data_IF_276145276178
#
_entry.id   IF_276145276178
#
_cell.length_a   1.000
_cell.length_b   1.000
_cell.length_c   1.000
_cell.angle_alpha   90.00
_cell.angle_beta   90.00
_cell.angle_gamma   90.00
#
_symmetry.space_group_name_H-M   'P 1'
#
loop_
_entity.id
_entity.type
_entity.pdbx_description
1 polymer ?
#
# COMPACT_ATOMS: atom_id res chain seq x y z
N UNK A 1 -28.40 17.72 -25.49
CA UNK A 1 -26.95 18.04 -26.03
C UNK A 1 -26.57 19.26 -25.40
N UNK A 2 -25.09 18.82 -24.54
CA UNK A 2 -24.55 19.64 -24.08
C UNK A 2 -23.14 19.47 -24.14
N UNK A 3 -22.46 19.96 -25.13
CA UNK A 3 -20.79 19.41 -25.54
C UNK A 3 -20.29 20.25 -24.92
N UNK A 4 -19.77 19.52 -23.61
CA UNK A 4 -18.52 19.81 -23.26
C UNK A 4 -17.17 20.11 -24.08
N UNK A 5 -16.72 21.27 -24.27
CA UNK A 5 -15.71 21.71 -25.36
C UNK A 5 -14.57 21.97 -24.08
N UNK A 6 -13.82 21.02 -23.85
CA UNK A 6 -12.45 20.87 -23.22
C UNK A 6 -11.52 22.04 -23.45
N UNK A 7 -10.52 22.43 -22.95
CA UNK A 7 -9.71 23.54 -23.16
C UNK A 7 -8.06 22.77 -22.78
N UNK A 8 -7.60 23.17 -23.73
CA UNK A 8 -5.96 22.64 -23.65
C UNK A 8 -5.62 22.97 -22.33
N UNK A 9 -5.28 21.76 -21.39
CA UNK A 9 -4.25 21.64 -19.99
C UNK A 9 -2.97 22.17 -20.27
N UNK A 10 -2.32 23.62 -20.13
CA UNK A 10 -0.73 23.20 -20.10
C UNK A 10 0.01 22.34 -19.18
N UNK A 11 1.20 22.36 -19.78
CA UNK A 11 2.26 21.55 -19.32
C UNK A 11 2.74 22.32 -18.30
N UNK A 12 2.78 22.05 -17.21
CA UNK A 12 3.88 22.88 -15.87
C UNK A 12 5.28 22.39 -16.55
N UNK A 13 6.16 23.70 -16.75
CA UNK A 13 7.61 23.56 -17.23
C UNK A 13 8.51 23.18 -16.19
N UNK A 14 9.13 22.48 -16.81
CA UNK A 14 10.90 21.80 -16.47
C UNK A 14 11.53 22.94 -15.66
N UNK A 15 12.08 22.85 -14.42
CA UNK A 15 12.66 23.59 -14.04
C UNK A 15 14.24 23.02 -13.41
N UNK A 16 15.40 23.01 -14.01
CA UNK A 16 16.11 22.36 -13.23
C UNK A 16 16.77 22.67 -12.26
N UNK A 17 16.64 21.31 -11.28
CA UNK A 17 17.39 21.32 -9.92
C UNK A 17 18.92 21.88 -10.27
N UNK A 18 18.61 22.83 -8.57
CA UNK A 18 19.93 23.91 -8.26
C UNK A 18 20.73 22.38 -7.33
N UNK A 19 22.08 22.55 -8.11
CA UNK A 19 23.31 21.09 -7.07
C UNK A 19 23.42 22.01 -5.99
N UNK A 20 23.32 21.38 -4.73
CA UNK A 20 23.48 21.37 -3.07
C UNK A 20 25.06 21.19 -3.21
N UNK A 21 26.11 22.05 -3.02
CA UNK A 21 27.18 21.29 -2.34
C UNK A 21 27.66 20.47 -1.29
N UNK A 22 28.64 19.82 -1.67
CA UNK A 22 29.15 19.08 -0.36
C UNK A 22 29.88 20.20 0.86
N UNK A 23 29.33 19.73 2.11
CA UNK A 23 30.24 20.10 2.99
C UNK A 23 30.52 18.80 3.57
N UNK A 24 31.87 18.74 3.93
CA UNK A 24 32.87 17.46 4.38
C UNK A 24 33.10 17.42 5.69
N UNK A 25 32.47 16.34 6.78
CA UNK A 25 32.81 16.34 7.55
C UNK A 25 33.62 14.60 7.96
N UNK A 26 34.84 14.15 8.16
CA UNK A 26 35.34 12.78 8.79
C UNK A 26 34.33 12.31 10.05
N UNK A 27 33.37 11.32 9.34
CA UNK A 27 32.79 10.34 10.42
C UNK A 27 33.20 8.93 9.87
N UNK A 28 33.62 7.94 10.79
CA UNK A 28 33.67 7.00 10.07
C UNK A 28 33.05 6.22 9.52
N UNK A 29 33.14 5.28 7.96
CA UNK A 29 31.80 4.79 7.04
C UNK A 29 31.66 3.83 7.49
N UNK A 30 30.13 3.65 8.09
CA UNK A 30 29.70 2.80 8.54
C UNK A 30 28.65 2.75 7.14
N UNK A 31 29.24 1.84 6.55
CA UNK A 31 28.54 1.07 5.17
C UNK A 31 27.26 0.41 5.55
N UNK A 32 26.44 0.41 5.88
CA UNK A 32 25.06 0.48 6.08
C UNK A 32 24.51 0.64 5.11
N UNK A 33 24.38 0.21 3.37
CA UNK A 33 23.26 0.55 2.72
C UNK A 33 21.92 1.31 3.55
N UNK A 34 21.29 2.44 3.22
CA UNK A 34 20.20 2.61 3.23
C UNK A 34 19.36 1.59 2.55
N UNK A 35 18.34 0.88 3.07
CA UNK A 35 17.71 -0.21 2.45
C UNK A 35 16.76 0.33 1.88
N UNK A 36 17.09 0.90 0.13
CA UNK A 36 16.06 1.54 -0.76
C UNK A 36 14.96 1.01 -0.08
N UNK A 37 14.10 2.33 -0.01
CA UNK A 37 12.92 2.19 0.21
C UNK A 37 11.99 2.38 -0.94
N UNK A 38 11.69 0.96 -0.94
CA UNK A 38 10.67 0.49 -2.38
C UNK A 38 9.32 0.34 -2.16
N UNK A 39 8.69 1.99 -2.60
CA UNK A 39 7.56 1.68 -2.06
C UNK A 39 6.96 1.05 -3.15
N UNK A 40 6.19 -0.43 -2.68
CA UNK A 40 5.73 -1.22 -3.81
C UNK A 40 4.10 -0.78 -4.30
N UNK A 41 4.19 -0.67 -5.27
CA UNK A 41 2.72 -0.38 -5.30
C UNK A 41 1.55 -1.95 -5.86
N UNK A 42 2.17 -2.71 -6.22
CA UNK A 42 1.77 -3.87 -6.84
C UNK A 42 1.75 -5.13 -5.20
N UNK A 43 0.86 -4.59 -4.18
CA UNK A 43 0.50 -5.48 -2.90
C UNK A 43 0.56 -7.12 -3.11
N UNK A 44 1.50 -7.61 -2.65
CA UNK A 44 1.59 -9.45 -2.74
C UNK A 44 0.20 -9.80 -1.03
N UNK A 45 0.14 -10.91 -1.80
CA UNK A 45 -0.61 -11.63 -0.96
C UNK A 45 -0.02 -12.23 0.53
N UNK A 46 1.41 -11.88 0.89
CA UNK A 46 1.64 -11.54 1.95
C UNK A 46 1.51 -10.47 3.07
N UNK A 47 1.30 -9.30 2.02
CA UNK A 47 1.72 -7.40 2.34
C UNK A 47 0.17 -7.41 2.93
N UNK A 48 -1.20 -8.37 2.14
CA UNK A 48 -2.68 -8.79 2.43
C UNK A 48 -2.59 -8.98 3.91
N UNK A 49 -2.13 -10.30 4.30
CA UNK A 49 -2.21 -10.71 5.35
C UNK A 49 -1.50 -10.15 6.36
N UNK A 50 -0.46 -8.99 6.14
CA UNK A 50 0.01 -8.34 7.02
C UNK A 50 -0.74 -7.09 7.76
N UNK A 51 -1.05 -6.62 6.62
CA UNK A 51 -2.01 -5.57 6.91
C UNK A 51 -3.66 -6.16 7.62
N UNK A 52 -3.94 -7.17 7.36
CA UNK A 52 -4.91 -8.48 8.05
C UNK A 52 -4.96 -7.84 9.28
N UNK A 53 -3.89 -8.89 9.46
CA UNK A 53 -3.07 -9.12 11.22
C UNK A 53 -3.03 -7.45 11.85
N UNK A 54 -2.61 -6.80 10.88
CA UNK A 54 -2.66 -5.43 11.64
C UNK A 54 -3.99 -4.81 12.43
N UNK A 55 -5.12 -5.03 11.44
CA UNK A 55 -6.47 -4.40 11.39
C UNK A 55 -7.04 -5.17 12.79
N UNK A 56 -6.76 -6.32 13.18
CA UNK A 56 -7.55 -7.33 14.00
C UNK A 56 -7.05 -7.13 15.17
N UNK A 57 -5.53 -6.60 15.19
CA UNK A 57 -4.71 -6.14 16.09
C UNK A 57 -5.64 -4.81 16.91
N UNK A 58 -6.24 -3.79 16.05
CA UNK A 58 -6.24 -2.66 15.94
C UNK A 58 -8.07 -2.21 15.47
N UNK A 59 -8.64 -2.25 16.08
CA UNK A 59 -10.35 -2.26 15.70
C UNK A 59 -10.96 -1.41 15.44
N UNK A 60 -10.55 -0.05 16.22
CA UNK A 60 -10.92 1.47 16.99
C UNK A 60 -10.36 1.82 15.65
N UNK A 61 -9.09 1.67 14.79
CA UNK A 61 -8.37 2.52 13.34
C UNK A 61 -8.79 3.07 12.53
N UNK A 62 -8.92 4.03 12.27
CA UNK A 62 -9.95 4.16 11.12
C UNK A 62 -9.07 3.55 9.81
N UNK A 63 -9.11 3.59 8.82
CA UNK A 63 -9.13 2.95 7.30
C UNK A 63 -7.77 4.12 6.92
N UNK A 64 -8.13 5.53 6.97
CA UNK A 64 -7.33 6.58 6.66
C UNK A 64 -5.83 6.28 7.37
N UNK A 65 -6.04 6.05 8.66
CA UNK A 65 -4.89 5.94 9.56
C UNK A 65 -4.17 4.77 9.29
N UNK A 66 -4.76 3.78 9.18
CA UNK A 66 -4.13 2.06 8.81
C UNK A 66 -3.19 2.38 6.96
N UNK A 67 -3.96 3.69 6.34
CA UNK A 67 -2.93 4.02 4.76
C UNK A 67 -1.91 4.59 5.21
N UNK A 68 -2.00 5.34 6.02
CA UNK A 68 -1.08 6.26 6.56
C UNK A 68 0.21 5.55 7.17
N UNK A 69 -0.43 4.57 8.02
CA UNK A 69 0.37 3.97 8.71
C UNK A 69 1.91 2.88 7.93
N UNK A 70 1.06 2.13 7.12
CA UNK A 70 1.57 1.55 6.19
C UNK A 70 2.76 2.47 5.14
N UNK A 71 1.82 3.59 5.32
CA UNK A 71 2.96 4.33 4.17
C UNK A 71 4.22 5.34 4.41
N UNK A 72 3.84 5.41 5.52
CA UNK A 72 5.38 5.84 6.54
C UNK A 72 6.20 4.84 7.00
N UNK A 73 6.13 3.39 7.00
CA UNK A 73 6.59 2.70 7.58
C UNK A 73 8.25 2.80 7.07
N UNK A 74 9.31 2.91 8.07
CA UNK A 74 10.70 2.83 7.15
C UNK A 74 10.90 1.35 6.37
N UNK A 75 10.80 0.60 6.62
CA UNK A 75 11.25 -0.65 5.89
C UNK A 75 9.65 -1.09 5.24
N UNK A 76 9.83 -1.41 3.98
CA UNK A 76 8.82 -2.08 3.06
C UNK A 76 7.07 -1.19 3.15
N UNK A 77 7.69 0.27 3.06
CA UNK A 77 6.41 0.90 2.79
C UNK A 77 5.47 0.48 1.76
N UNK A 78 3.65 0.36 1.97
CA UNK A 78 3.00 -0.28 1.13
C UNK A 78 2.09 0.84 0.55
N UNK A 79 2.43 0.82 -0.23
CA UNK A 79 1.61 2.18 -1.14
C UNK A 79 0.05 1.78 -1.96
N UNK A 80 -1.28 1.84 -0.94
CA UNK A 80 -2.24 1.40 -1.34
C UNK A 80 -3.50 2.90 -1.14
N UNK A 81 -4.42 3.19 -1.95
CA UNK A 81 -5.31 3.65 -1.62
C UNK A 81 -6.75 3.04 -0.30
N UNK A 82 -7.19 3.89 0.24
CA UNK A 82 -8.35 3.89 1.26
C UNK A 82 -9.44 2.90 0.52
N UNK A 83 -9.52 2.83 -0.78
CA UNK A 83 -10.49 2.44 -1.45
C UNK A 83 -10.04 1.04 -2.02
N UNK A 84 -8.97 0.58 -2.00
CA UNK A 84 -8.29 -0.83 -2.05
C UNK A 84 -8.30 -1.38 -1.07
N UNK A 85 -8.02 -0.94 0.43
CA UNK A 85 -8.31 -1.50 1.17
C UNK A 85 -9.87 -1.86 1.71
N UNK A 86 -10.87 -1.02 1.34
CA UNK A 86 -12.06 -1.42 1.56
C UNK A 86 -12.62 -2.44 0.62
N UNK A 87 -12.43 -2.26 -0.62
CA UNK A 87 -12.36 -3.31 -1.35
C UNK A 87 -11.94 -4.80 -0.99
N UNK A 88 -10.30 -4.94 -0.61
CA UNK A 88 -10.27 -5.93 -0.37
C UNK A 88 -10.91 -6.81 1.55
N UNK A 89 -10.84 -6.15 2.09
CA UNK A 89 -12.01 -6.14 3.37
C UNK A 89 -13.06 -7.00 2.73
N UNK A 90 -13.94 -6.13 1.71
CA UNK A 90 -15.12 -6.66 1.17
C UNK A 90 -15.17 -8.11 0.61
N UNK A 91 -13.93 -8.34 -0.41
CA UNK A 91 -13.75 -9.58 -0.90
C UNK A 91 -13.32 -10.80 0.16
N UNK A 92 -12.96 -10.65 1.13
CA UNK A 92 -12.20 -10.98 2.50
C UNK A 92 -13.83 -11.62 2.92
N UNK A 93 -14.31 -10.87 3.87
CA UNK A 93 -15.69 -10.96 4.31
C UNK A 93 -16.79 -12.20 3.22
N UNK A 94 -16.58 -12.02 1.67
CA UNK A 94 -17.11 -12.49 0.56
C UNK A 94 -16.67 -13.84 0.66
N UNK A 95 -15.49 -14.07 0.81
CA UNK A 95 -14.89 -15.47 1.09
C UNK A 95 -15.15 -16.80 2.31
N UNK A 96 -14.80 -16.00 3.30
CA UNK A 96 -15.05 -16.45 4.65
C UNK A 96 -16.44 -16.85 4.81
N UNK A 97 -17.93 -15.26 4.31
CA UNK A 97 -19.47 -15.92 4.06
C UNK A 97 -19.61 -17.41 3.05
N UNK A 98 -18.94 -17.85 2.03
CA UNK A 98 -18.94 -18.63 1.07
C UNK A 98 -18.06 -19.99 2.15
N UNK A 99 -17.25 -19.91 2.41
CA UNK A 99 -16.68 -20.75 3.64
C UNK A 99 -17.21 -21.41 4.54
N UNK A 100 -18.13 -20.76 5.40
CA UNK A 100 -19.41 -21.25 6.30
C UNK A 100 -20.52 -21.67 5.58
N UNK A 101 -20.78 -21.33 4.44
CA UNK A 101 -22.23 -21.15 3.54
C UNK A 101 -22.25 -22.85 3.09
N UNK A 102 -20.88 -23.28 2.91
CA UNK A 102 -21.18 -24.64 2.50
C UNK A 102 -19.86 -25.49 3.32
N UNK A 103 -20.25 -25.99 4.38
CA UNK A 103 -18.99 -26.22 4.97
C UNK A 103 -18.08 -27.92 4.34
N UNK A 104 -18.79 -28.32 3.40
CA UNK A 104 -18.40 -29.80 2.59
C UNK A 104 -17.57 -28.76 1.61
N UNK A 105 -17.56 -28.14 0.86
CA UNK A 105 -16.95 -27.34 -0.08
C UNK A 105 -15.22 -27.68 -0.24
N UNK A 106 -14.40 -27.63 1.08
CA UNK A 106 -13.15 -27.96 0.97
C UNK A 106 -13.24 -29.66 1.60
N UNK A 107 -14.33 -30.25 1.89
CA UNK A 107 -14.02 -31.51 2.33
C UNK A 107 -14.42 -32.76 2.02
N UNK A 108 -14.72 -32.05 0.47
CA UNK A 108 -14.98 -33.63 -0.68
C UNK A 108 -13.24 -33.89 -1.49
N UNK A 109 -12.32 -34.18 -0.84
CA UNK A 109 -11.70 -35.66 -1.26
C UNK A 109 -10.43 -35.68 -0.44
N UNK A 110 -10.28 -36.75 -0.04
CA UNK A 110 -9.24 -37.61 0.27
C UNK A 110 -9.34 -39.00 -0.27
N UNK A 111 -8.91 -39.45 -0.85
CA UNK A 111 -8.95 -40.58 -1.90
C UNK A 111 -9.26 -42.56 -0.47
#
# INVERSE_FOLDING_TARGET
>A
MLDAKWKPHDKPTNRPQVKRQKCTEDAPATTAKPMQQTSRQNLTLADWFFIYAYIDAHPDTSQADIVEHFRTRQEGALIFTQSMLSRKLQEHSKMEARANDNPIALSSKRP
#
